data_IF_089048961897
#
_entry.id   IF_089048961897
#
_cell.length_a   1.000
_cell.length_b   1.000
_cell.length_c   1.000
_cell.angle_alpha   90.00
_cell.angle_beta   90.00
_cell.angle_gamma   90.00
#
_symmetry.space_group_name_H-M   'P 1'
#
loop_
_entity.id
_entity.type
_entity.pdbx_description
1 polymer ?
#
# COMPACT_ATOMS: atom_id res chain seq x y z
N UNK A 1 -46.71 -14.26 -4.99
CA UNK A 1 -45.08 -13.13 -4.42
C UNK A 1 -44.72 -12.98 -5.93
N UNK A 2 -44.79 -11.78 -6.78
CA UNK A 2 -44.04 -11.53 -7.75
C UNK A 2 -42.61 -11.00 -6.76
N UNK A 3 -41.59 -12.45 -7.73
CA UNK A 3 -40.40 -12.20 -7.46
C UNK A 3 -39.47 -10.88 -8.29
N UNK A 4 -39.22 -10.01 -7.94
CA UNK A 4 -38.64 -8.48 -9.19
C UNK A 4 -37.57 -9.07 -8.83
N UNK A 5 -36.38 -9.76 -10.04
CA UNK A 5 -35.40 -10.34 -10.49
C UNK A 5 -34.62 -8.92 -10.88
N UNK A 6 -33.24 -8.81 -10.24
CA UNK A 6 -32.33 -8.03 -10.26
C UNK A 6 -31.36 -7.99 -11.22
N UNK A 7 -31.62 -9.45 -11.71
CA UNK A 7 -30.53 -9.41 -12.61
C UNK A 7 -30.40 -8.99 -14.03
N UNK A 8 -31.72 -9.01 -14.51
CA UNK A 8 -31.31 -8.01 -16.03
C UNK A 8 -31.11 -6.88 -15.55
N UNK A 9 -30.91 -6.09 -14.23
CA UNK A 9 -30.63 -4.30 -14.00
C UNK A 9 -29.31 -4.50 -14.00
N UNK A 10 -28.76 -5.66 -13.48
CA UNK A 10 -27.33 -5.74 -13.26
C UNK A 10 -26.18 -6.49 -14.68
N UNK A 11 -27.12 -7.43 -15.32
CA UNK A 11 -26.59 -7.15 -16.49
C UNK A 11 -26.95 -6.53 -17.61
N UNK A 12 -27.52 -5.34 -17.45
CA UNK A 12 -27.76 -4.06 -18.17
C UNK A 12 -26.39 -3.20 -17.77
N UNK A 13 -26.05 -2.90 -16.31
CA UNK A 13 -25.10 -2.52 -16.14
C UNK A 13 -23.43 -2.75 -16.48
N UNK A 14 -23.91 -4.12 -16.34
CA UNK A 14 -22.28 -4.74 -16.96
C UNK A 14 -22.41 -4.75 -18.54
N UNK A 15 -23.34 -4.59 -18.94
CA UNK A 15 -23.24 -3.85 -20.83
C UNK A 15 -22.92 -2.94 -20.98
N UNK A 16 -23.23 -2.18 -19.84
CA UNK A 16 -23.23 -0.19 -20.19
C UNK A 16 -21.40 -0.04 -19.89
N UNK A 17 -20.95 -0.40 -18.57
CA UNK A 17 -20.10 -0.68 -18.60
C UNK A 17 -18.70 -0.86 -19.36
N UNK A 18 -19.22 -2.18 -20.19
CA UNK A 18 -18.37 -2.88 -21.52
C UNK A 18 -18.36 -2.07 -22.60
N UNK A 19 -19.40 -1.30 -22.98
CA UNK A 19 -20.21 -0.88 -24.43
C UNK A 19 -20.21 0.61 -24.32
N UNK A 20 -20.74 1.28 -23.51
CA UNK A 20 -21.29 2.52 -23.54
C UNK A 20 -19.89 3.14 -23.83
N UNK A 21 -20.48 4.28 -24.44
CA UNK A 21 -18.83 5.24 -24.85
C UNK A 21 -19.93 6.46 -24.37
N UNK A 22 -20.87 6.93 -23.65
CA UNK A 22 -20.86 8.20 -22.89
C UNK A 22 -20.46 8.12 -21.40
N UNK A 23 -19.17 9.06 -20.66
CA UNK A 23 -18.93 9.28 -19.74
C UNK A 23 -19.21 9.68 -18.69
N UNK A 24 -21.06 10.07 -18.80
CA UNK A 24 -21.83 10.84 -17.95
C UNK A 24 -22.18 9.56 -17.10
N UNK A 25 -22.97 8.83 -18.00
CA UNK A 25 -23.49 7.62 -17.88
C UNK A 25 -22.56 6.39 -17.37
N UNK A 26 -21.50 6.35 -17.40
CA UNK A 26 -20.46 5.77 -16.91
C UNK A 26 -20.40 5.95 -15.27
N UNK A 27 -20.05 7.36 -15.58
CA UNK A 27 -19.48 7.60 -13.95
C UNK A 27 -20.97 8.08 -13.14
N UNK A 28 -21.74 8.11 -13.56
CA UNK A 28 -23.08 7.70 -12.86
C UNK A 28 -23.09 6.41 -12.30
N UNK A 29 -22.84 5.55 -13.07
CA UNK A 29 -22.96 4.40 -12.61
C UNK A 29 -22.26 3.40 -11.95
N UNK A 30 -20.60 4.01 -12.10
CA UNK A 30 -19.81 3.89 -11.15
C UNK A 30 -19.72 4.31 -9.66
N UNK A 31 -20.53 5.69 -9.50
CA UNK A 31 -20.90 6.06 -8.43
C UNK A 31 -21.87 5.67 -7.49
N UNK A 32 -22.81 5.03 -8.24
CA UNK A 32 -23.98 4.75 -7.57
C UNK A 32 -23.79 2.94 -7.57
N UNK A 33 -23.06 2.54 -7.82
CA UNK A 33 -23.30 0.71 -8.04
C UNK A 33 -22.87 0.76 -6.19
N UNK A 34 -21.62 0.96 -5.80
CA UNK A 34 -21.66 0.85 -4.62
C UNK A 34 -22.52 1.09 -3.29
N UNK A 35 -23.33 2.08 -3.23
CA UNK A 35 -24.41 2.18 -2.85
C UNK A 35 -25.34 1.22 -3.12
N UNK A 36 -25.26 0.23 -3.96
CA UNK A 36 -26.66 -0.22 -4.53
C UNK A 36 -26.04 -1.59 -3.79
N UNK A 37 -24.66 -2.25 -4.09
CA UNK A 37 -23.81 -3.05 -3.32
C UNK A 37 -23.94 -3.06 -2.34
N UNK A 38 -24.21 -2.40 -1.43
CA UNK A 38 -24.69 -2.26 0.55
C UNK A 38 -25.51 -3.59 0.71
N UNK A 39 -26.95 -3.63 0.17
CA UNK A 39 -27.95 -4.32 -0.10
C UNK A 39 -27.71 -5.77 -0.08
N UNK A 40 -27.04 -6.17 0.22
CA UNK A 40 -26.43 -7.49 0.23
C UNK A 40 -27.21 -9.07 -0.50
N UNK A 41 -28.71 -8.72 0.46
CA UNK A 41 -30.22 -9.19 -0.05
C UNK A 41 -30.69 -8.93 -1.64
N UNK A 42 -29.89 -8.13 -2.10
CA UNK A 42 -30.97 -7.64 -3.32
C UNK A 42 -29.98 -7.91 -4.31
N UNK A 43 -28.33 -8.14 -4.10
CA UNK A 43 -27.45 -8.24 -5.20
C UNK A 43 -27.27 -9.72 -5.37
N UNK A 44 -27.04 -10.46 -4.13
CA UNK A 44 -27.02 -12.20 -3.86
C UNK A 44 -28.08 -12.75 -4.24
N UNK A 45 -28.63 -12.23 -5.45
CA UNK A 45 -30.32 -13.55 -5.83
C UNK A 45 -29.83 -14.86 -6.33
N UNK A 46 -30.26 -15.75 -5.86
CA UNK A 46 -29.31 -17.70 -5.58
C UNK A 46 -29.15 -17.73 -6.89
N UNK A 47 -29.36 -17.40 -8.16
CA UNK A 47 -29.20 -18.13 -9.39
C UNK A 47 -27.98 -17.73 -10.43
N UNK A 48 -27.58 -16.41 -10.38
CA UNK A 48 -27.16 -15.82 -10.97
C UNK A 48 -25.74 -15.06 -10.80
N UNK A 49 -24.68 -15.66 -11.91
CA UNK A 49 -22.91 -15.06 -11.70
C UNK A 49 -22.51 -13.72 -11.66
N UNK A 50 -24.04 -12.72 -11.33
CA UNK A 50 -24.44 -11.49 -12.34
C UNK A 50 -22.73 -10.81 -11.62
N UNK A 51 -22.41 -11.11 -9.88
CA UNK A 51 -21.04 -10.12 -9.18
C UNK A 51 -19.85 -10.99 -9.75
N UNK A 52 -19.49 -11.86 -10.32
CA UNK A 52 -18.50 -12.15 -11.08
C UNK A 52 -18.78 -11.38 -12.31
N UNK A 53 -19.44 -11.36 -13.02
CA UNK A 53 -19.48 -10.51 -14.45
C UNK A 53 -19.13 -8.89 -14.41
N UNK A 54 -19.93 -8.54 -13.48
CA UNK A 54 -19.62 -7.00 -12.66
C UNK A 54 -18.11 -6.84 -12.41
N UNK A 55 -17.75 -7.81 -11.45
CA UNK A 55 -16.43 -7.93 -11.17
C UNK A 55 -14.93 -8.21 -11.78
N UNK A 56 -15.04 -9.17 -13.12
CA UNK A 56 -14.55 -9.16 -14.42
C UNK A 56 -14.75 -8.04 -15.02
N UNK A 57 -15.73 -7.50 -15.61
CA UNK A 57 -15.79 -5.89 -16.51
C UNK A 57 -14.63 -4.95 -15.75
N UNK A 58 -14.98 -4.90 -14.54
CA UNK A 58 -14.25 -4.07 -13.47
C UNK A 58 -12.36 -4.19 -13.53
N UNK A 59 -12.44 -5.35 -13.34
CA UNK A 59 -10.93 -5.74 -13.40
C UNK A 59 -10.63 -5.65 -14.98
N UNK A 60 -11.38 -5.93 -15.65
CA UNK A 60 -10.44 -5.59 -17.19
C UNK A 60 -10.35 -3.89 -17.79
N UNK A 61 -11.10 -3.10 -16.94
CA UNK A 61 -11.17 -1.76 -17.29
C UNK A 61 -9.60 -0.98 -16.44
N UNK A 62 -9.31 -1.80 -15.53
CA UNK A 62 -7.96 -1.64 -14.83
C UNK A 62 -6.43 -2.33 -15.25
N UNK A 63 -6.68 -3.44 -15.07
CA UNK A 63 -5.30 -4.71 -15.77
C UNK A 63 -5.77 -4.88 -17.41
N UNK A 64 -5.16 -4.15 -17.77
CA UNK A 64 -4.89 -4.77 -19.33
C UNK A 64 -4.30 -5.75 -19.75
N UNK A 65 -5.25 -6.97 -18.89
CA UNK A 65 -4.98 -8.42 -19.42
C UNK A 65 -5.42 -8.52 -20.99
N UNK A 66 -4.74 -9.73 -21.28
CA UNK A 66 -5.00 -10.77 -22.91
C UNK A 66 -6.81 -10.38 -22.44
N UNK A 67 -8.06 -10.60 -22.65
CA UNK A 67 -8.94 -11.00 -23.02
C UNK A 67 -9.25 -12.77 -23.33
N UNK A 68 -9.14 -13.22 -22.10
CA UNK A 68 -9.00 -14.84 -22.59
C UNK A 68 -10.29 -15.46 -23.72
N UNK A 69 -11.56 -14.48 -23.42
CA UNK A 69 -12.80 -14.32 -24.20
C UNK A 69 -12.69 -13.43 -24.95
N UNK A 70 -13.19 -13.77 -26.15
CA UNK A 70 -13.27 -12.77 -27.46
C UNK A 70 -13.84 -11.86 -27.06
N UNK A 71 -14.15 -10.71 -25.71
CA UNK A 71 -14.75 -9.79 -25.42
C UNK A 71 -13.55 -8.80 -25.58
N UNK A 72 -14.81 -7.92 -25.98
CA UNK A 72 -14.18 -6.20 -26.46
C UNK A 72 -13.31 -6.07 -25.39
N UNK A 73 -12.42 -5.49 -25.60
CA UNK A 73 -11.70 -4.27 -24.88
C UNK A 73 -12.44 -3.30 -24.35
N UNK A 74 -12.38 -3.15 -23.00
CA UNK A 74 -13.28 -1.76 -22.73
C UNK A 74 -13.04 -0.72 -22.85
N UNK A 75 -14.04 0.28 -23.36
CA UNK A 75 -13.28 2.02 -24.01
C UNK A 75 -12.70 2.24 -23.31
N UNK A 76 -10.81 2.96 -23.78
CA UNK A 76 -10.08 3.44 -23.27
C UNK A 76 -10.76 4.65 -23.08
N UNK A 77 -9.92 6.07 -22.09
CA UNK A 77 -10.33 7.20 -21.83
C UNK A 77 -10.77 7.74 -23.33
N UNK A 78 -9.75 7.49 -24.02
CA UNK A 78 -9.74 8.74 -25.52
C UNK A 78 -10.91 8.17 -25.91
N UNK A 79 -11.67 7.67 -25.90
CA UNK A 79 -13.12 6.83 -26.23
C UNK A 79 -14.38 7.27 -26.10
N UNK A 80 -14.35 8.17 -24.76
CA UNK A 80 -15.44 8.25 -24.11
C UNK A 80 -15.49 9.75 -25.02
N UNK A 81 -17.31 9.55 -25.24
CA UNK A 81 -17.78 11.32 -24.97
C UNK A 81 -18.14 11.71 -23.89
N UNK A 82 -18.18 13.12 -23.97
CA UNK A 82 -18.89 13.82 -22.77
C UNK A 82 -17.88 13.85 -22.17
N UNK A 83 -16.89 13.05 -21.85
CA UNK A 83 -15.64 13.58 -20.86
C UNK A 83 -15.15 14.63 -20.55
N UNK A 84 -14.69 14.92 -19.55
CA UNK A 84 -14.17 16.48 -18.79
C UNK A 84 -13.18 16.56 -19.59
N UNK A 85 -12.61 17.98 -19.35
CA UNK A 85 -11.83 18.51 -19.97
C UNK A 85 -10.67 17.91 -19.41
N UNK A 86 -9.51 17.21 -20.31
CA UNK A 86 -8.13 16.13 -19.80
C UNK A 86 -8.67 15.14 -18.93
N UNK A 87 -9.47 14.71 -18.93
CA UNK A 87 -10.19 13.07 -18.74
C UNK A 87 -8.83 11.93 -18.97
N UNK A 88 -8.07 11.31 -17.99
CA UNK A 88 -7.29 10.83 -17.74
C UNK A 88 -7.62 9.21 -17.42
N UNK A 89 -6.50 8.30 -17.80
CA UNK A 89 -7.08 6.92 -17.17
C UNK A 89 -6.71 6.39 -16.13
N UNK A 90 -6.31 7.43 -15.34
CA UNK A 90 -6.18 7.85 -14.24
C UNK A 90 -7.34 8.01 -13.16
N UNK A 91 -8.36 9.28 -13.79
CA UNK A 91 -9.41 9.47 -13.33
C UNK A 91 -10.91 8.56 -13.47
N UNK A 92 -10.12 7.78 -14.99
CA UNK A 92 -11.16 6.61 -15.01
C UNK A 92 -10.81 5.67 -13.63
N UNK A 93 -9.82 5.46 -13.43
CA UNK A 93 -9.06 4.51 -12.14
C UNK A 93 -10.02 4.93 -10.45
N UNK A 94 -10.03 6.41 -10.49
CA UNK A 94 -10.56 6.33 -9.40
C UNK A 94 -12.21 6.42 -8.91
N UNK A 95 -12.74 6.22 -9.96
CA UNK A 95 -14.16 5.78 -10.07
C UNK A 95 -14.26 4.38 -9.74
N UNK A 96 -13.75 3.50 -10.57
CA UNK A 96 -13.61 2.37 -10.18
C UNK A 96 -13.14 1.73 -9.07
N UNK A 97 -12.23 1.64 -8.73
CA UNK A 97 -11.38 1.45 -7.44
C UNK A 97 -12.73 1.37 -6.21
N UNK A 98 -13.35 2.57 -6.16
CA UNK A 98 -14.40 2.14 -5.04
C UNK A 98 -15.41 0.97 -4.91
N UNK A 99 -15.66 1.06 -6.40
CA UNK A 99 -16.54 -0.31 -6.75
C UNK A 99 -15.89 -1.70 -6.25
N UNK A 100 -14.56 -1.71 -7.03
CA UNK A 100 -13.73 -2.78 -6.43
C UNK A 100 -13.53 -3.25 -5.51
N UNK A 101 -13.46 -2.23 -4.02
CA UNK A 101 -13.41 -1.96 -2.50
C UNK A 101 -14.89 -2.91 -1.86
N UNK A 102 -15.99 -2.49 -2.46
CA UNK A 102 -17.00 -2.84 -2.20
C UNK A 102 -17.26 -4.70 -3.13
N UNK A 103 -16.85 -5.11 -3.95
CA UNK A 103 -16.73 -6.06 -4.26
C UNK A 103 -16.21 -7.09 -3.34
N UNK A 104 -15.11 -6.50 -2.82
CA UNK A 104 -14.07 -7.28 -1.76
C UNK A 104 -15.27 -8.38 -0.66
N UNK A 105 -15.97 -7.22 -0.46
CA UNK A 105 -16.86 -7.87 0.70
C UNK A 105 -17.58 -9.15 0.04
N UNK A 106 -18.05 -9.63 -1.12
CA UNK A 106 -18.83 -10.21 -2.11
C UNK A 106 -17.72 -11.61 -2.12
N UNK A 107 -17.04 -11.95 -1.47
CA UNK A 107 -16.04 -12.08 -1.92
C UNK A 107 -16.61 -14.07 -2.12
N UNK A 108 -17.20 -14.52 -1.44
CA UNK A 108 -18.09 -15.96 -1.55
C UNK A 108 -18.50 -16.18 -2.70
N UNK A 109 -19.30 -15.06 -3.49
CA UNK A 109 -19.52 -15.15 -5.18
C UNK A 109 -18.19 -15.29 -6.19
N UNK A 110 -17.65 -14.45 -5.50
CA UNK A 110 -16.49 -14.48 -6.94
C UNK A 110 -15.48 -16.12 -6.98
N UNK A 111 -15.35 -16.20 -7.84
CA UNK A 111 -14.57 -17.13 -8.31
C UNK A 111 -12.71 -16.79 -7.92
N UNK A 112 -12.21 -18.09 -7.63
CA UNK A 112 -10.89 -17.70 -6.94
C UNK A 112 -9.76 -17.59 -7.74
N UNK A 113 -9.69 -17.48 -9.46
CA UNK A 113 -8.97 -16.42 -10.36
C UNK A 113 -9.78 -14.78 -10.44
N UNK A 114 -10.93 -14.55 -10.67
CA UNK A 114 -11.08 -13.15 -10.38
C UNK A 114 -11.04 -12.47 -8.84
N UNK A 115 -11.07 -13.26 -7.54
CA UNK A 115 -10.51 -12.98 -6.71
C UNK A 115 -9.41 -12.67 -6.60
N UNK A 116 -8.28 -13.08 -7.32
CA UNK A 116 -6.55 -12.77 -7.25
C UNK A 116 -6.72 -12.02 -8.15
N UNK A 117 -7.38 -11.34 -8.84
CA UNK A 117 -7.75 -10.25 -10.10
C UNK A 117 -8.01 -9.25 -9.37
N UNK A 118 -8.70 -9.00 -8.56
CA UNK A 118 -9.43 -7.95 -7.72
C UNK A 118 -8.40 -7.80 -6.53
N UNK A 119 -7.40 -8.61 -6.18
CA UNK A 119 -6.64 -8.35 -5.07
C UNK A 119 -5.82 -7.55 -5.99
N UNK A 120 -5.13 -7.94 -7.31
CA UNK A 120 -3.85 -6.96 -8.36
C UNK A 120 -4.67 -5.72 -8.64
N UNK A 121 -5.79 -6.14 -8.92
CA UNK A 121 -6.57 -4.48 -8.76
C UNK A 121 -6.26 -3.77 -8.15
N UNK A 122 -6.94 -3.94 -6.86
CA UNK A 122 -6.31 -3.10 -5.82
C UNK A 122 -4.78 -3.16 -5.10
N UNK A 123 -4.19 -4.10 -4.97
CA UNK A 123 -2.64 -3.58 -5.76
C UNK A 123 -2.04 -2.75 -6.41
N UNK A 124 -2.09 -2.34 -7.41
CA UNK A 124 -1.92 -1.59 -8.51
C UNK A 124 -2.52 -0.14 -7.98
N UNK A 125 -3.97 -0.02 -7.74
CA UNK A 125 -4.62 1.10 -7.19
C UNK A 125 -3.92 1.80 -6.03
N UNK A 126 -3.06 0.67 -4.88
CA UNK A 126 -2.34 1.58 -3.73
C UNK A 126 -0.94 1.60 -4.48
N UNK A 127 -0.48 1.69 -5.00
CA UNK A 127 1.05 1.56 -6.10
C UNK A 127 1.12 2.75 -6.76
N UNK A 128 0.60 3.21 -7.66
CA UNK A 128 0.55 3.95 -8.44
C UNK A 128 0.61 5.34 -7.72
N UNK A 129 1.31 6.00 -7.37
CA UNK A 129 1.51 7.47 -7.31
C UNK A 129 0.96 8.24 -8.33
N UNK A 130 -0.14 9.28 -8.45
CA UNK A 130 -0.07 9.89 -9.51
C UNK A 130 -0.70 11.64 -8.68
N UNK A 131 0.07 12.57 -8.97
CA UNK A 131 0.25 13.77 -8.66
C UNK A 131 -0.84 14.22 -7.73
N UNK A 132 -0.12 15.04 -6.13
CA UNK A 132 -0.91 15.70 -5.58
C UNK A 132 -2.29 16.43 -5.58
N UNK A 133 -2.88 15.64 -5.69
CA UNK A 133 -4.36 15.65 -6.05
C UNK A 133 -5.19 15.05 -4.85
N UNK A 134 -5.69 15.49 -3.93
CA UNK A 134 -6.75 14.96 -3.05
C UNK A 134 -7.50 13.35 -3.35
N UNK A 135 -7.74 13.84 -4.32
CA UNK A 135 -8.69 12.38 -5.16
C UNK A 135 -7.12 11.30 -5.10
N UNK A 136 -6.35 11.54 -5.57
CA UNK A 136 -5.30 10.92 -5.69
C UNK A 136 -4.75 9.67 -4.15
N UNK A 137 -4.47 10.56 -3.28
CA UNK A 137 -4.59 10.57 -2.03
C UNK A 137 -5.81 9.40 -1.52
N UNK A 138 -6.65 9.77 -1.31
CA UNK A 138 -8.35 9.07 -1.32
C UNK A 138 -8.24 7.65 -1.71
N UNK A 139 -7.66 7.79 -3.00
CA UNK A 139 -7.74 6.20 -3.85
C UNK A 139 -7.03 5.05 -3.26
N UNK A 140 -5.68 5.89 -3.00
CA UNK A 140 -4.79 4.97 -2.27
C UNK A 140 -5.50 3.93 -1.17
N UNK A 141 -5.85 5.48 0.05
CA UNK A 141 -5.82 5.09 1.47
C UNK A 141 -7.12 3.81 1.10
N UNK A 142 -8.24 4.21 0.62
CA UNK A 142 -9.84 2.95 -0.23
C UNK A 142 -8.56 1.65 -0.03
N UNK A 143 -7.94 1.65 -1.24
CA UNK A 143 -6.90 0.52 -2.10
C UNK A 143 -6.08 -0.28 -1.04
N UNK A 144 -5.76 0.61 -0.29
CA UNK A 144 -4.72 -0.40 1.08
C UNK A 144 -5.82 -1.19 2.08
N UNK A 145 -6.89 -0.19 2.62
CA UNK A 145 -8.31 -0.79 3.21
C UNK A 145 -8.66 -2.16 2.63
N UNK A 146 -9.23 -1.99 1.43
CA UNK A 146 -9.61 -2.95 0.60
C UNK A 146 -8.66 -3.83 0.73
N UNK A 147 -7.49 -3.70 0.26
CA UNK A 147 -6.42 -4.88 0.51
C UNK A 147 -6.44 -5.59 2.13
N UNK A 148 -6.83 -5.18 3.19
CA UNK A 148 -6.97 -5.69 4.68
C UNK A 148 -7.86 -6.28 4.28
N UNK A 149 -9.29 -5.81 3.94
CA UNK A 149 -10.62 -7.06 4.06
C UNK A 149 -10.02 -7.77 3.34
N UNK A 150 -9.36 -8.00 1.63
CA UNK A 150 -9.06 -9.09 1.45
C UNK A 150 -8.55 -9.89 1.75
N UNK A 151 -7.24 -9.94 2.94
CA UNK A 151 -6.51 -10.44 3.65
C UNK A 151 -7.11 -11.29 4.84
N UNK A 152 -8.01 -10.68 5.43
CA UNK A 152 -9.01 -11.27 6.29
C UNK A 152 -10.07 -12.57 5.65
N UNK A 153 -10.91 -11.34 4.51
CA UNK A 153 -12.07 -12.71 3.70
C UNK A 153 -11.40 -13.41 2.70
N UNK A 154 -10.18 -13.05 1.98
CA UNK A 154 -9.99 -14.36 0.91
C UNK A 154 -8.19 -14.61 1.30
N UNK A 155 -8.14 -15.33 2.57
CA UNK A 155 -6.90 -15.45 3.07
C UNK A 155 -5.91 -16.39 2.06
N UNK A 156 -6.90 -17.64 1.46
CA UNK A 156 -6.29 -18.82 0.79
C UNK A 156 -5.83 -18.33 -0.57
N UNK A 157 -6.49 -16.47 -1.09
CA UNK A 157 -5.46 -16.24 -2.67
C UNK A 157 -4.60 -15.09 -2.05
N UNK A 158 -5.25 -14.24 -0.59
CA UNK A 158 -4.13 -13.81 -0.23
C UNK A 158 -2.75 -14.10 0.12
N UNK A 159 -2.20 -15.48 0.48
CA UNK A 159 -1.16 -16.09 0.44
C UNK A 159 0.00 -16.26 -0.66
N UNK A 160 -1.01 -16.49 -1.77
CA UNK A 160 0.01 -16.73 -3.03
C UNK A 160 0.33 -15.38 -3.69
N UNK A 161 -0.19 -14.27 -3.24
CA UNK A 161 -0.23 -12.23 -3.36
C UNK A 161 0.97 -11.74 -3.05
N UNK A 162 0.40 -12.22 -1.49
CA UNK A 162 0.77 -11.27 -0.44
C UNK A 162 2.49 -10.97 -0.87
N UNK A 163 3.05 -12.02 -1.35
CA UNK A 163 4.78 -11.67 -1.44
C UNK A 163 5.41 -10.25 -2.51
N UNK A 164 4.36 -10.20 -3.56
CA UNK A 164 4.44 -9.39 -4.71
C UNK A 164 3.55 -8.04 -3.38
N UNK A 165 2.27 -7.92 -3.23
CA UNK A 165 1.62 -6.69 -3.00
C UNK A 165 2.47 -6.19 -2.15
N UNK A 166 3.14 -7.03 -1.33
CA UNK A 166 4.50 -6.36 0.03
C UNK A 166 5.60 -5.52 -0.80
N UNK A 167 6.40 -6.27 -1.54
CA UNK A 167 7.26 -5.64 -2.77
C UNK A 167 7.08 -4.52 -3.19
N UNK A 168 5.79 -4.26 -3.81
CA UNK A 168 5.11 -3.73 -4.40
C UNK A 168 4.96 -1.75 -3.78
N UNK A 169 4.01 -2.52 -2.50
CA UNK A 169 3.98 -1.41 -1.29
C UNK A 169 5.34 -1.03 -0.68
N UNK A 170 6.43 -1.64 -1.17
CA UNK A 170 7.55 -1.47 -0.04
C UNK A 170 8.55 -0.01 -1.00
N UNK A 171 8.14 0.27 -2.60
CA UNK A 171 8.17 1.42 -3.10
C UNK A 171 7.51 2.12 -2.88
N UNK A 172 6.41 2.43 -2.43
CA UNK A 172 5.32 3.47 -2.12
C UNK A 172 5.83 5.10 -1.76
N UNK A 173 6.22 5.74 -2.03
CA UNK A 173 6.28 6.89 -0.94
C UNK A 173 5.00 7.03 0.13
N UNK A 174 5.32 6.91 1.50
CA UNK A 174 4.53 7.14 2.06
C UNK A 174 3.78 8.72 2.39
N UNK A 175 2.74 9.20 2.64
CA UNK A 175 2.22 10.11 2.65
C UNK A 175 1.19 10.24 4.27
N UNK A 176 1.30 11.20 4.83
CA UNK A 176 0.14 11.50 5.63
C UNK A 176 -0.80 10.51 5.55
N UNK A 177 -1.78 10.94 5.14
CA UNK A 177 -3.13 10.05 4.77
C UNK A 177 -2.76 8.47 4.78
N UNK A 178 -1.94 8.03 3.81
CA UNK A 178 -1.65 6.64 3.86
C UNK A 178 -1.01 5.69 5.26
N UNK A 179 -0.43 6.78 5.68
CA UNK A 179 0.56 5.93 6.70
C UNK A 179 -0.12 4.94 7.83
N UNK A 180 -1.13 5.87 8.36
CA UNK A 180 -2.10 4.49 9.40
C UNK A 180 -2.79 2.89 8.45
N UNK A 181 -2.90 3.93 7.76
CA UNK A 181 -3.99 2.62 6.83
C UNK A 181 -2.97 1.54 6.29
N UNK A 182 -1.40 1.93 5.80
CA UNK A 182 -0.55 0.83 5.70
C UNK A 182 -0.08 0.11 6.62
N UNK A 183 0.48 0.84 8.19
CA UNK A 183 0.58 0.36 9.12
C UNK A 183 -0.28 -0.69 10.14
N UNK A 184 -1.47 -0.45 9.49
CA UNK A 184 -2.67 -1.11 9.84
C UNK A 184 -2.91 -2.44 9.32
N UNK A 185 -2.57 -2.62 8.43
CA UNK A 185 -2.66 -3.24 6.86
C UNK A 185 -1.48 -4.28 7.43
N UNK A 186 -0.24 -3.91 7.59
CA UNK A 186 0.87 -4.68 8.24
C UNK A 186 1.02 -5.04 9.33
N UNK A 187 -0.10 -4.67 10.04
CA UNK A 187 -0.07 -5.02 11.68
C UNK A 187 -1.10 -6.12 11.70
N UNK A 188 -2.36 -5.95 10.57
CA UNK A 188 -3.07 -7.03 10.84
C UNK A 188 -2.56 -8.57 9.91
N UNK A 189 -1.59 -8.49 9.02
CA UNK A 189 -1.07 -9.45 8.89
C UNK A 189 -0.35 -10.04 9.75
N UNK A 190 0.46 -9.90 11.19
CA UNK A 190 0.82 -10.43 12.07
C UNK A 190 -0.07 -11.28 12.95
N UNK A 191 -1.50 -11.10 12.58
CA UNK A 191 -2.37 -11.81 13.35
C UNK A 191 -2.96 -12.81 12.66
N UNK A 192 -2.79 -13.31 11.57
CA UNK A 192 -2.75 -14.35 10.70
C UNK A 192 -1.82 -14.98 9.78
N UNK A 193 -1.15 -15.92 11.30
CA UNK A 193 0.19 -16.70 11.19
C UNK A 193 0.38 -17.64 9.64
N UNK A 194 -0.68 -17.85 9.04
CA UNK A 194 -1.19 -18.84 8.14
C UNK A 194 -0.25 -17.79 6.93
N UNK A 195 -0.68 -16.85 6.76
CA UNK A 195 -0.21 -15.87 5.62
C UNK A 195 1.08 -15.48 5.05
N UNK A 196 1.98 -15.48 6.94
CA UNK A 196 3.41 -14.99 6.38
C UNK A 196 4.68 -16.51 6.74
N UNK A 197 3.56 -17.57 6.62
CA UNK A 197 4.35 -18.91 6.90
C UNK A 197 5.36 -19.10 6.03
N UNK A 198 5.04 -18.89 5.03
CA UNK A 198 6.23 -19.19 3.86
C UNK A 198 7.01 -18.33 3.82
N UNK A 199 7.42 -16.89 4.41
CA UNK A 199 8.41 -15.69 4.43
C UNK A 199 9.87 -16.21 4.15
N UNK A 200 10.45 -15.75 3.63
CA UNK A 200 11.56 -15.65 3.32
C UNK A 200 12.17 -14.32 4.33
N UNK A 201 13.62 -14.24 4.07
CA UNK A 201 14.11 -12.98 4.34
C UNK A 201 13.90 -11.58 3.82
N UNK A 202 13.49 -11.64 2.24
CA UNK A 202 13.07 -10.79 1.47
C UNK A 202 11.67 -10.37 1.48
N UNK A 203 10.35 -10.92 2.17
CA UNK A 203 9.28 -10.34 2.28
C UNK A 203 9.10 -9.83 3.73
N UNK A 204 10.03 -9.77 4.73
CA UNK A 204 10.56 -9.74 6.04
C UNK A 204 11.08 -8.10 5.60
N UNK A 205 11.93 -8.24 4.88
CA UNK A 205 12.46 -6.64 4.67
C UNK A 205 11.47 -5.57 3.99
N UNK A 206 10.63 -6.55 3.06
CA UNK A 206 9.71 -4.80 2.61
C UNK A 206 8.91 -5.29 3.68
N UNK A 207 8.29 -5.81 4.45
CA UNK A 207 7.59 -5.13 5.95
C UNK A 207 8.36 -4.58 6.47
N UNK A 208 9.43 -4.52 6.70
CA UNK A 208 10.45 -3.04 7.54
C UNK A 208 10.25 -2.16 6.65
N UNK A 209 10.89 -2.09 5.69
CA UNK A 209 10.71 -0.90 4.35
C UNK A 209 9.41 -0.32 4.39
N UNK A 210 8.65 -0.72 4.55
CA UNK A 210 6.95 -0.46 4.22
C UNK A 210 7.17 0.67 5.98
N UNK A 211 7.35 -0.17 6.51
CA UNK A 211 6.99 0.60 8.30
C UNK A 211 8.21 1.77 8.45
N UNK A 212 9.25 1.48 7.69
CA UNK A 212 10.28 2.59 8.25
C UNK A 212 10.31 4.04 7.97
N UNK A 213 9.71 4.51 6.32
CA UNK A 213 9.06 5.68 6.25
C UNK A 213 8.31 6.52 7.58
N UNK A 214 7.61 5.67 8.24
CA UNK A 214 6.75 6.35 9.17
C UNK A 214 7.37 6.63 10.84
N UNK A 215 8.56 6.15 10.92
CA UNK A 215 8.98 6.35 12.01
C UNK A 215 9.86 7.36 12.45
N UNK A 216 9.68 8.54 10.95
CA UNK A 216 10.13 9.88 11.13
C UNK A 216 9.19 10.71 11.86
N UNK A 217 9.92 11.05 13.10
CA UNK A 217 9.49 12.15 14.21
C UNK A 217 8.52 13.81 13.59
N UNK A 218 9.64 14.07 12.99
CA UNK A 218 9.21 15.57 11.92
C UNK A 218 8.38 15.22 11.03
N UNK A 219 7.81 14.01 10.46
CA UNK A 219 6.82 14.11 9.69
C UNK A 219 5.29 13.70 9.95
N UNK A 220 5.35 13.13 10.68
CA UNK A 220 4.53 12.19 11.52
C UNK A 220 4.22 12.74 12.67
N UNK A 221 2.77 12.72 13.40
CA UNK A 221 2.45 12.67 14.67
C UNK A 221 2.88 11.66 15.68
N UNK A 222 3.10 11.64 16.98
CA UNK A 222 3.52 10.63 18.05
C UNK A 222 2.76 9.59 17.78
N UNK A 223 1.47 9.74 17.63
CA UNK A 223 0.43 8.16 17.84
C UNK A 223 1.14 7.22 16.37
N UNK A 224 1.35 7.73 14.85
CA UNK A 224 1.86 6.98 13.50
C UNK A 224 3.24 6.44 13.88
N UNK A 225 4.35 7.48 14.31
CA UNK A 225 5.70 7.08 14.81
C UNK A 225 5.41 5.47 15.90
N UNK A 226 5.04 5.98 17.33
CA UNK A 226 4.48 4.81 17.84
C UNK A 226 4.04 3.72 17.43
N UNK A 227 2.92 3.74 16.09
CA UNK A 227 2.75 2.75 16.16
C UNK A 227 2.99 1.87 15.39
N UNK A 228 3.89 2.82 14.01
CA UNK A 228 5.53 2.55 13.30
C UNK A 228 6.32 1.16 14.12
N UNK A 229 6.90 2.30 14.93
CA UNK A 229 7.41 1.40 16.09
C UNK A 229 6.94 0.20 16.96
N UNK A 230 5.73 -0.09 17.34
CA UNK A 230 5.18 -1.18 17.38
C UNK A 230 5.14 -2.25 16.12
N UNK A 231 4.72 -1.95 15.00
CA UNK A 231 4.44 -2.75 13.95
C UNK A 231 6.01 -3.47 13.89
N UNK A 232 7.16 -2.66 13.79
CA UNK A 232 8.37 -3.07 13.71
C UNK A 232 8.68 -4.37 14.20
N UNK A 233 8.59 -3.77 16.10
CA UNK A 233 9.23 -4.58 16.93
C UNK A 233 7.95 -6.20 17.09
N UNK A 234 6.59 -6.17 16.72
CA UNK A 234 5.98 -7.19 16.53
C UNK A 234 6.26 -8.14 15.84
N UNK A 235 6.83 -7.70 14.39
CA UNK A 235 7.12 -8.45 12.83
C UNK A 235 8.45 -8.63 13.33
N UNK A 236 9.47 -8.21 14.28
CA UNK A 236 10.80 -8.50 14.40
C UNK A 236 10.68 -10.00 15.12
N UNK A 237 9.86 -10.04 16.28
CA UNK A 237 9.20 -11.09 17.14
C UNK A 237 9.05 -12.37 16.26
N UNK A 238 7.84 -12.02 15.38
CA UNK A 238 7.48 -13.04 14.78
C UNK A 238 8.57 -13.59 13.14
N UNK A 239 9.37 -12.63 13.20
CA UNK A 239 10.44 -13.06 11.97
C UNK A 239 11.32 -14.83 12.55
N UNK A 240 11.85 -15.20 12.02
CA UNK A 240 12.35 -16.52 11.92
C UNK A 240 13.92 -16.33 12.46
N UNK A 241 14.13 -16.92 13.86
CA UNK A 241 15.55 -17.04 14.16
C UNK A 241 16.89 -16.54 12.97
N UNK A 242 17.11 -17.15 11.79
CA UNK A 242 18.18 -17.28 11.22
C UNK A 242 18.17 -15.55 10.61
N UNK A 243 17.36 -14.96 10.30
CA UNK A 243 17.05 -13.95 9.54
C UNK A 243 17.45 -12.37 10.53
N UNK A 244 17.48 -13.06 11.84
CA UNK A 244 16.77 -11.82 12.63
C UNK A 244 18.53 -10.84 12.77
N UNK A 245 19.79 -11.12 12.52
CA UNK A 245 21.36 -10.78 12.57
C UNK A 245 21.20 -9.71 11.59
N UNK A 246 20.49 -10.08 10.43
CA UNK A 246 20.89 -9.42 9.01
C UNK A 246 19.87 -8.06 9.58
N UNK A 247 18.59 -8.52 9.85
CA UNK A 247 17.23 -6.94 10.13
C UNK A 247 17.59 -6.40 11.16
N UNK A 248 18.62 -6.61 12.54
CA UNK A 248 18.98 -5.63 13.44
C UNK A 248 20.15 -4.69 12.78
N UNK A 249 20.78 -4.69 11.61
CA UNK A 249 21.47 -3.70 10.97
C UNK A 249 20.54 -2.78 10.08
N UNK A 250 19.75 -3.72 9.55
CA UNK A 250 19.09 -2.68 8.67
C UNK A 250 18.13 -1.71 9.16
N UNK A 251 17.69 -2.30 10.55
CA UNK A 251 16.02 -1.30 11.11
C UNK A 251 17.14 -0.55 11.91
N UNK A 252 18.43 -0.83 12.80
CA UNK A 252 19.16 0.63 13.09
C UNK A 252 19.68 2.06 12.56
N UNK A 253 20.30 1.02 11.29
CA UNK A 253 20.27 2.41 10.51
C UNK A 253 19.31 3.16 10.18
N UNK A 254 18.16 2.10 9.32
CA UNK A 254 16.98 2.92 8.92
C UNK A 254 16.52 4.19 10.18
N UNK A 255 16.67 3.20 11.34
CA UNK A 255 15.73 4.69 12.56
C UNK A 255 16.97 5.55 12.75
N UNK A 256 18.55 5.59 12.95
CA UNK A 256 19.05 6.60 13.29
C UNK A 256 19.37 7.47 11.77
N UNK A 257 18.89 7.04 10.58
CA UNK A 257 18.86 7.89 9.35
C UNK A 257 17.71 8.81 9.73
N UNK A 258 16.52 8.40 10.07
CA UNK A 258 15.37 9.24 10.48
C UNK A 258 15.53 10.68 11.15
N UNK A 259 16.33 10.10 12.52
CA UNK A 259 16.78 10.60 13.47
C UNK A 259 17.99 11.88 12.97
N UNK A 260 18.96 11.55 12.13
CA UNK A 260 19.81 12.10 11.90
C UNK A 260 20.09 13.38 11.28
N UNK A 261 18.94 13.28 10.37
CA UNK A 261 19.13 14.08 8.87
C UNK A 261 18.40 15.46 9.69
N UNK A 262 17.33 15.63 10.43
CA UNK A 262 16.96 17.03 10.59
C UNK A 262 17.77 17.40 11.88
N UNK A 263 19.03 16.59 12.78
CA UNK A 263 19.57 17.35 13.84
C UNK A 263 21.08 18.06 12.70
N UNK A 264 21.99 17.39 11.73
CA UNK A 264 22.74 17.85 11.49
C UNK A 264 21.89 19.31 10.45
N UNK A 265 20.37 19.54 9.98
CA UNK A 265 20.12 20.43 9.31
C UNK A 265 19.69 21.35 10.23
N UNK A 266 19.14 21.49 11.95
CA UNK A 266 19.55 21.78 12.38
C UNK A 266 20.70 22.31 13.46
N UNK A 267 21.86 21.85 13.10
CA UNK A 267 23.30 21.97 13.43
C UNK A 267 23.37 23.31 12.27
N UNK A 268 23.36 22.78 11.34
CA UNK A 268 23.24 23.40 9.94
C UNK A 268 23.01 25.61 10.30
N UNK A 269 21.82 24.75 10.41
CA UNK A 269 21.40 26.12 10.69
C UNK A 269 21.37 27.10 11.44
N UNK A 270 22.24 26.33 12.84
CA UNK A 270 22.40 27.08 14.33
C UNK A 270 23.87 27.22 13.99
N UNK A 271 24.45 26.76 13.31
CA UNK A 271 26.25 27.23 12.54
C UNK A 271 26.44 28.37 11.79
N UNK A 272 25.11 28.59 10.74
CA UNK A 272 24.96 29.46 9.93
C UNK A 272 24.57 30.81 11.12
N UNK A 273 23.71 30.88 12.05
CA UNK A 273 22.86 31.87 12.73
C UNK A 273 24.57 32.16 14.03
N UNK A 274 25.44 31.15 14.26
CA UNK A 274 26.40 31.57 15.76
C UNK A 274 28.04 32.04 15.27
N UNK A 275 27.58 33.28 14.43
CA UNK A 275 28.66 33.79 14.55
C UNK A 275 28.36 35.52 15.26
N UNK A 276 27.47 35.15 16.56
CA UNK A 276 27.49 36.26 17.61
C UNK A 276 27.93 35.08 19.33
N UNK A 277 28.88 35.48 19.61
CA UNK A 277 29.48 35.10 20.97
C UNK A 277 27.98 34.82 22.13
N UNK A 278 27.87 33.53 22.72
CA UNK A 278 27.00 33.26 23.50
C UNK A 278 28.21 32.81 25.00
N UNK A 279 28.12 34.40 25.55
CA UNK A 279 29.02 33.51 26.66
C UNK A 279 27.51 32.87 28.32
N UNK A 280 28.32 32.20 28.75
CA UNK A 280 27.51 31.22 29.58
C UNK A 280 27.09 31.70 30.40
N UNK A 281 25.39 31.75 30.64
CA UNK A 281 24.64 31.97 31.75
C UNK A 281 24.64 31.47 32.73
N UNK A 282 25.28 31.36 33.97
CA UNK A 282 25.21 30.40 34.84
C UNK A 282 23.84 30.22 35.79
N UNK A 283 23.11 29.12 36.23
CA UNK A 283 22.12 28.77 36.18
C UNK A 283 21.69 28.54 38.02
N UNK A 284 21.51 29.82 38.18
CA UNK A 284 21.61 30.08 39.85
C UNK A 284 20.20 31.25 39.64
N UNK A 285 19.38 31.12 39.13
CA UNK A 285 17.85 32.23 39.45
C UNK A 285 16.36 31.06 38.89
N UNK A 286 16.17 30.13 39.55
CA UNK A 286 14.95 29.60 39.07
C UNK A 286 14.13 30.11 40.07
N UNK A 287 13.37 31.15 39.63
CA UNK A 287 11.93 31.48 40.24
C UNK A 287 10.78 30.94 39.67
N UNK A 288 9.63 30.01 39.98
CA UNK A 288 8.30 29.34 39.72
C UNK A 288 7.72 31.01 39.43
N UNK A 289 7.05 30.74 38.48
CA UNK A 289 5.82 31.67 38.69
C UNK A 289 5.08 30.70 37.00
N UNK A 290 3.83 30.15 37.24
CA UNK A 290 2.48 30.09 36.22
C UNK A 290 1.88 30.79 35.93
N UNK A 291 1.60 30.65 34.88
CA UNK A 291 -0.11 30.90 33.93
C UNK A 291 0.18 30.64 32.17
N UNK A 292 -1.22 30.59 32.33
CA UNK A 292 -1.69 30.36 30.82
C UNK A 292 -1.74 32.22 30.17
N UNK A 293 -1.77 32.10 28.95
CA UNK A 293 -2.55 32.49 27.80
C UNK A 293 -2.45 32.46 26.31
N UNK A 294 -3.49 32.52 25.90
CA UNK A 294 -3.39 31.76 24.00
C UNK A 294 -3.03 33.10 23.24
N UNK A 295 -2.26 32.93 21.84
CA UNK A 295 -2.37 33.27 20.85
C UNK A 295 -2.10 32.36 19.58
N UNK A 296 -3.40 32.55 19.09
CA UNK A 296 -3.42 32.59 17.28
C UNK A 296 -3.54 32.82 16.55
N UNK A 297 -2.72 32.64 15.63
CA UNK A 297 -2.95 33.32 13.85
C UNK A 297 -0.98 33.41 13.70
N UNK A 298 -0.35 32.71 12.81
CA UNK A 298 -1.13 32.38 11.36
C UNK A 298 -0.02 31.89 10.15
N UNK A 299 -0.02 30.85 9.59
CA UNK A 299 0.03 30.67 8.11
C UNK A 299 1.77 30.75 7.27
N UNK A 300 2.14 29.89 6.92
CA UNK A 300 3.06 29.36 5.80
C UNK A 300 4.24 29.66 5.85
N UNK A 301 5.10 28.94 5.22
CA UNK A 301 4.94 27.60 4.22
C UNK A 301 5.94 26.57 4.46
N UNK A 302 6.17 25.22 4.31
CA UNK A 302 7.19 24.34 3.25
C UNK A 302 6.80 23.52 2.12
N UNK A 303 6.12 24.58 0.91
CA UNK A 303 6.74 23.24 -0.19
C UNK A 303 8.23 23.11 -0.56
N UNK A 304 8.70 22.01 0.18
CA UNK A 304 9.75 21.34 -0.15
C UNK A 304 9.95 20.13 -0.03
N UNK A 305 9.09 18.88 -1.14
CA UNK A 305 9.27 17.58 -1.08
C UNK A 305 10.07 16.87 -1.48
N UNK A 306 10.95 17.18 -0.92
CA UNK A 306 12.40 15.99 -0.79
C UNK A 306 11.86 14.68 -0.88
N UNK A 307 11.82 13.44 -2.04
CA UNK A 307 11.56 12.45 -2.01
C UNK A 307 12.80 11.58 -2.05
N UNK A 308 13.04 11.20 -0.63
CA UNK A 308 14.24 10.85 -0.27
C UNK A 308 14.01 8.44 -0.73
N UNK A 309 14.63 8.80 -1.87
CA UNK A 309 14.41 6.91 -2.21
C UNK A 309 15.55 6.29 -2.04
N UNK A 310 15.00 5.34 -0.97
CA UNK A 310 15.92 3.96 -0.50
C UNK A 310 16.74 3.57 -1.57
N UNK A 311 17.69 2.90 -0.99
CA UNK A 311 18.48 1.83 -1.94
C UNK A 311 17.83 0.46 -2.36
N UNK A 312 17.42 0.00 -3.29
CA UNK A 312 16.46 -1.35 -3.54
C UNK A 312 17.38 -2.12 -2.60
N UNK A 313 16.80 -3.32 -2.24
CA UNK A 313 16.89 -4.82 -2.04
C UNK A 313 17.56 -5.23 -2.60
N UNK A 314 19.20 -5.86 -2.31
CA UNK A 314 19.92 -6.64 -2.79
C UNK A 314 19.36 -8.01 -2.53
N UNK A 315 19.16 -8.80 -3.06
CA UNK A 315 19.01 -10.56 -2.43
C UNK A 315 20.76 -10.67 -1.94
N UNK A 316 19.75 -11.40 -1.20
CA UNK A 316 20.95 -12.02 0.00
C UNK A 316 21.43 -13.18 -0.58
N UNK A 317 22.68 -13.46 -0.55
CA UNK A 317 23.62 -14.53 -1.64
C UNK A 317 23.44 -15.65 -0.79
N UNK A 318 22.69 -16.86 -1.47
CA UNK A 318 22.81 -17.99 -1.58
C UNK A 318 23.81 -18.51 -1.13
N UNK A 319 24.49 -19.15 -0.17
CA UNK A 319 25.73 -19.49 0.63
C UNK A 319 25.32 -21.39 0.32
N UNK A 320 25.91 -21.69 -0.95
CA UNK A 320 25.71 -23.38 -1.19
C UNK A 320 26.83 -23.67 -1.24
N UNK A 321 27.42 -24.77 -0.61
CA UNK A 321 28.18 -25.56 -1.09
C UNK A 321 29.87 -26.12 -1.46
N UNK A 322 31.00 -25.79 0.11
CA UNK A 322 32.36 -26.16 -0.11
C UNK A 322 32.01 -27.75 -0.14
N UNK A 323 31.78 -28.73 -0.86
CA UNK A 323 32.25 -30.00 -1.13
C UNK A 323 33.15 -30.15 -2.08
N UNK A 324 34.63 -30.26 -1.44
CA UNK A 324 35.87 -30.22 -2.32
C UNK A 324 36.45 -31.64 -2.19
N UNK A 325 36.69 -32.87 -2.89
CA UNK A 325 36.92 -34.02 -3.26
C UNK A 325 38.49 -34.08 -3.08
N UNK A 326 38.06 -35.27 -2.37
CA UNK A 326 39.82 -35.97 -1.92
C UNK A 326 40.22 -36.54 -3.14
N UNK A 327 41.84 -36.03 -2.96
CA UNK A 327 42.79 -36.73 -4.00
C UNK A 327 43.95 -37.20 -3.25
N UNK A 328 44.84 -38.35 -3.65
CA UNK A 328 45.56 -38.85 -2.99
C UNK A 328 46.98 -38.46 -3.12
N UNK A 329 47.85 -38.95 -2.51
CA UNK A 329 49.37 -38.23 -2.49
C UNK A 329 50.36 -38.96 -3.65
N UNK A 330 50.90 -38.39 -4.62
CA UNK A 330 52.06 -38.94 -5.45
C UNK A 330 53.30 -39.37 -4.91
N UNK A 331 53.33 -40.04 -5.13
CA UNK A 331 55.39 -40.88 -4.80
C UNK A 331 56.50 -40.08 -5.11
N UNK A 332 57.52 -40.12 -4.55
CA UNK A 332 58.71 -39.35 -3.99
C UNK A 332 59.68 -39.14 -5.31
N UNK A 333 60.74 -38.42 -5.16
CA UNK A 333 61.74 -37.67 -5.73
C UNK A 333 62.53 -38.85 -6.50
N UNK A 334 63.36 -38.58 -7.83
CA UNK A 334 64.37 -38.90 -8.33
C UNK A 334 64.65 -37.48 -8.95
N UNK A 335 65.71 -36.64 -8.97
CA UNK A 335 67.33 -36.69 -8.05
C UNK A 335 67.57 -35.30 -7.38
#
# INVERSE_FOLDING_TARGET
MAYISLSPAVQCIVTALKCDLDWTIVSFLLQEIPNSLKNRALVLTRYNNDVDDLAAALCNMILLGPSSSGERRPPGPDTYRNSPARFSRLELHCHVFPVLASLASYHTALAPPLQQRLIKCLEFGATKVTTESERGYSRQEKCITALTTCTLEMEREMVKLLPEVLLNLSKISITTSIAIPILEFVSMLTRLPKLFSNFVGDQYMSVFAICMPCTNPFKYNHYTVSLAHHVIAVWFLKCRFNFRRDFVRFITNGLRANIIIPFEEGINLLSKSTTSTLVNEDSSNRKRSSSLTEQILGHSDPNGTLSVVWPRARPLRSVADHSAPFSPPAPGLER
#
